data_IF_511889399556
#
_entry.id   IF_511889399556
#
_cell.length_a   1.000
_cell.length_b   1.000
_cell.length_c   1.000
_cell.angle_alpha   90.00
_cell.angle_beta   90.00
_cell.angle_gamma   90.00
#
_symmetry.space_group_name_H-M   'P 1'
#
loop_
_entity.id
_entity.type
_entity.pdbx_description
1 polymer ?
#
# COMPACT_ATOMS: atom_id res chain seq x y z
N UNK A 1 14.38 14.54 3.83
CA UNK A 1 13.22 14.06 2.83
C UNK A 1 13.49 12.57 2.57
N UNK A 2 12.27 11.91 1.87
CA UNK A 2 12.63 10.59 1.68
C UNK A 2 13.30 10.29 0.74
N UNK A 3 14.20 9.72 -0.01
CA UNK A 3 14.29 9.49 -1.25
C UNK A 3 13.07 9.48 -2.86
N UNK A 4 12.17 8.05 -2.08
CA UNK A 4 11.06 8.20 -3.07
C UNK A 4 10.33 7.59 -2.10
N UNK A 5 8.91 8.18 -2.67
CA UNK A 5 7.72 7.52 -1.73
C UNK A 5 6.74 6.64 -3.13
N UNK A 6 6.37 5.63 -2.95
CA UNK A 6 5.94 4.33 -3.63
C UNK A 6 4.59 4.27 -2.69
N UNK A 7 3.53 3.93 -3.88
CA UNK A 7 2.55 2.91 -3.41
C UNK A 7 2.41 1.85 -4.27
N UNK A 8 2.13 0.67 -3.21
CA UNK A 8 1.83 -0.58 -3.58
C UNK A 8 0.51 -1.02 -3.68
N UNK A 9 -0.17 -1.08 -4.75
CA UNK A 9 -1.62 -1.68 -4.32
C UNK A 9 -2.09 -2.26 -5.52
N UNK A 10 -3.18 -3.37 -5.01
CA UNK A 10 -3.45 -4.43 -6.00
C UNK A 10 -4.79 -4.24 -5.91
N UNK A 11 -5.29 -3.89 -6.99
CA UNK A 11 -6.87 -3.76 -7.55
C UNK A 11 -7.50 -5.06 -8.29
N UNK A 12 -8.99 -5.18 -8.00
CA UNK A 12 -9.59 -5.94 -8.83
C UNK A 12 -9.81 -5.35 -10.39
N UNK A 13 -10.52 -6.18 -11.25
CA UNK A 13 -11.16 -5.59 -12.60
C UNK A 13 -11.57 -4.38 -12.77
N UNK A 14 -12.67 -4.05 -11.60
CA UNK A 14 -12.88 -3.14 -12.33
C UNK A 14 -12.88 -2.02 -10.78
N UNK A 15 -11.52 -2.05 -10.48
CA UNK A 15 -10.90 -1.42 -8.91
C UNK A 15 -11.22 -1.69 -7.57
N UNK A 16 -11.58 -2.87 -7.76
CA UNK A 16 -11.87 -3.44 -6.45
C UNK A 16 -10.71 -3.31 -5.28
N UNK A 17 -11.18 -3.03 -4.31
CA UNK A 17 -9.99 -2.79 -3.24
C UNK A 17 -9.92 -3.21 -2.12
N UNK A 18 -11.30 -3.67 -1.48
CA UNK A 18 -11.67 -4.06 0.04
C UNK A 18 -13.00 -4.26 -0.24
N UNK A 19 -13.47 -5.31 0.76
CA UNK A 19 -14.77 -6.08 1.15
C UNK A 19 -14.81 -5.98 3.03
N UNK A 20 -15.35 -5.48 3.40
CA UNK A 20 -15.19 -5.88 5.00
C UNK A 20 -14.50 -5.94 5.43
N UNK A 21 -13.46 -4.94 5.66
CA UNK A 21 -12.19 -4.13 6.51
C UNK A 21 -11.04 -5.34 5.66
N UNK A 22 -11.42 -6.48 4.78
CA UNK A 22 -10.17 -7.14 4.01
C UNK A 22 -9.88 -6.69 2.35
N UNK A 23 -9.05 -7.65 2.27
CA UNK A 23 -8.94 -8.08 0.76
C UNK A 23 -9.87 -8.56 0.16
N UNK A 24 -10.40 -8.41 -0.98
CA UNK A 24 -11.94 -8.69 -1.31
C UNK A 24 -11.42 -10.18 -1.72
N UNK A 25 -10.18 -10.53 -2.39
CA UNK A 25 -9.79 -11.80 -2.79
C UNK A 25 -9.30 -12.62 -1.57
N UNK A 26 -8.81 -12.05 -0.64
CA UNK A 26 -8.22 -12.72 0.64
C UNK A 26 -8.68 -14.11 0.65
N UNK A 27 -7.59 -14.81 0.92
CA UNK A 27 -7.55 -16.28 0.74
C UNK A 27 -8.00 -17.25 -0.26
N UNK A 28 -7.84 -16.39 -1.07
CA UNK A 28 -7.77 -16.96 -2.97
C UNK A 28 -6.04 -17.56 -3.18
N UNK A 29 -5.88 -18.50 -3.22
CA UNK A 29 -4.77 -19.24 -3.92
C UNK A 29 -4.26 -19.36 -4.85
N UNK A 30 -5.30 -18.68 -5.85
CA UNK A 30 -4.62 -18.47 -6.99
C UNK A 30 -3.29 -17.93 -7.26
N UNK A 31 -2.30 -18.53 -8.53
CA UNK A 31 -1.13 -18.14 -8.50
C UNK A 31 -0.72 -16.49 -8.97
N UNK A 32 -2.03 -15.59 -9.54
CA UNK A 32 -1.75 -14.48 -9.68
C UNK A 32 -1.80 -13.91 -8.02
N UNK A 33 -2.61 -14.20 -7.47
CA UNK A 33 -2.54 -13.72 -5.97
C UNK A 33 -1.59 -14.03 -5.19
N UNK A 34 -0.56 -15.10 -5.06
CA UNK A 34 -0.27 -15.52 -4.44
C UNK A 34 1.85 -14.79 -5.05
N UNK A 35 1.67 -14.71 -6.67
CA UNK A 35 2.73 -13.41 -7.00
C UNK A 35 2.97 -12.08 -6.29
N UNK A 36 1.57 -11.73 -6.55
CA UNK A 36 1.23 -10.17 -6.06
C UNK A 36 1.85 -10.20 -4.43
N UNK A 37 1.45 -10.74 -3.69
CA UNK A 37 2.23 -11.01 -2.22
C UNK A 37 4.15 -11.18 -2.38
N UNK A 38 4.37 -12.47 -3.11
CA UNK A 38 5.64 -12.41 -3.15
C UNK A 38 6.40 -11.31 -3.58
N UNK A 39 5.72 -11.08 -4.51
CA UNK A 39 6.23 -9.31 -5.65
C UNK A 39 6.05 -8.62 -4.56
N UNK A 40 5.34 -8.12 -3.54
CA UNK A 40 5.19 -6.94 -2.50
C UNK A 40 6.38 -7.47 -1.26
N UNK A 41 7.00 -8.35 -0.90
CA UNK A 41 7.84 -8.90 0.11
C UNK A 41 9.20 -8.05 -0.49
N UNK A 42 9.13 -9.08 -2.04
CA UNK A 42 10.55 -8.58 -3.08
C UNK A 42 10.79 -7.17 -2.94
N UNK A 43 9.87 -6.02 -3.17
CA UNK A 43 10.19 -5.09 -3.30
C UNK A 43 10.36 -4.26 -2.70
N UNK A 44 9.92 -4.40 -1.21
CA UNK A 44 9.63 -3.61 -0.29
C UNK A 44 10.87 -3.90 0.85
N UNK A 45 12.04 -5.23 0.56
CA UNK A 45 13.37 -5.38 0.71
C UNK A 45 14.29 -4.38 1.22
N UNK A 46 14.44 -4.01 2.19
CA UNK A 46 15.81 -3.45 2.43
C UNK A 46 15.17 -1.75 2.60
N UNK A 47 13.53 -1.83 2.16
CA UNK A 47 13.53 -0.37 2.40
C UNK A 47 12.39 -0.37 3.66
N UNK A 48 11.67 1.34 4.02
CA UNK A 48 10.37 1.64 4.42
C UNK A 48 9.22 1.14 4.18
N UNK A 49 8.29 0.32 5.19
CA UNK A 49 6.91 -0.23 4.54
C UNK A 49 6.26 0.46 5.76
N UNK A 50 5.19 1.71 5.41
CA UNK A 50 4.40 2.40 6.24
C UNK A 50 2.88 1.34 5.73
N UNK A 51 2.04 0.95 6.84
CA UNK A 51 0.76 0.16 6.44
C UNK A 51 -0.38 0.97 8.01
N UNK A 52 -1.68 0.62 7.09
CA UNK A 52 -2.93 0.61 8.84
C UNK A 52 -2.65 -0.90 9.30
N UNK A 53 -3.19 -0.68 10.64
CA UNK A 53 -3.32 -1.52 11.23
C UNK A 53 -3.67 -3.21 10.95
N UNK A 54 -4.52 -3.17 10.20
CA UNK A 54 -4.83 -4.67 9.49
C UNK A 54 -3.74 -5.23 8.59
N UNK A 55 -3.20 -4.78 7.80
CA UNK A 55 -2.45 -5.00 6.88
C UNK A 55 -1.13 -5.07 7.87
N UNK A 56 -0.60 -4.19 8.55
CA UNK A 56 0.33 -4.61 9.88
C UNK A 56 0.49 -6.26 10.21
N UNK A 57 -1.17 -6.04 10.96
CA UNK A 57 -1.38 -7.89 12.08
C UNK A 57 -1.24 -8.55 10.30
N UNK A 58 -1.28 -8.49 9.18
CA UNK A 58 -0.96 -9.72 8.47
C UNK A 58 0.25 -10.24 7.65
N UNK A 59 1.26 -9.46 8.41
CA UNK A 59 2.26 -9.09 7.90
C UNK A 59 3.49 -10.63 8.58
N UNK A 60 3.87 -11.50 8.12
CA UNK A 60 4.80 -12.49 8.80
C UNK A 60 5.85 -11.67 9.89
N UNK A 61 6.33 -12.53 10.64
CA UNK A 61 7.34 -12.01 11.75
C UNK A 61 9.11 -12.13 10.85
N UNK A 62 8.80 -12.98 9.98
CA UNK A 62 10.41 -12.92 9.51
C UNK A 62 10.23 -11.59 8.72
N UNK A 63 9.49 -11.26 8.18
CA UNK A 63 9.42 -9.93 6.83
C UNK A 63 10.14 -8.95 7.82
N UNK A 64 9.97 -8.21 9.26
CA UNK A 64 10.52 -7.56 10.15
C UNK A 64 12.16 -7.39 10.00
N UNK A 65 12.83 -8.91 9.34
CA UNK A 65 14.13 -8.44 9.57
C UNK A 65 14.78 -8.09 8.42
N UNK A 66 13.59 -7.82 7.49
CA UNK A 66 13.90 -7.42 6.06
C UNK A 66 14.38 -5.75 5.92
N UNK A 67 12.82 -5.29 6.34
CA UNK A 67 12.66 -3.96 6.06
C UNK A 67 12.15 -3.52 7.67
N UNK A 68 11.79 -2.23 7.38
CA UNK A 68 11.31 -1.10 8.41
C UNK A 68 9.81 -1.17 8.34
N UNK A 69 9.07 -1.34 9.75
CA UNK A 69 7.68 -1.54 9.62
C UNK A 69 6.69 -0.22 10.17
N UNK A 70 6.12 0.32 9.66
CA UNK A 70 5.12 1.60 10.37
C UNK A 70 4.16 1.25 10.48
N UNK A 71 3.82 0.88 11.45
CA UNK A 71 2.01 1.06 11.41
C UNK A 71 1.19 2.55 11.76
N UNK A 72 0.80 2.35 10.79
CA UNK A 72 0.27 4.32 10.70
C UNK A 72 -1.61 3.93 11.12
N UNK A 73 -1.51 5.20 11.91
CA UNK A 73 -2.74 4.89 13.32
C UNK A 73 -3.40 6.59 12.60
N UNK A 74 -4.77 6.88 12.44
CA UNK A 74 -5.49 8.05 12.11
C UNK A 74 -4.73 9.47 12.85
N UNK A 75 -4.63 8.86 13.94
CA UNK A 75 -4.08 10.53 14.54
C UNK A 75 -2.40 11.11 14.01
N UNK A 76 -1.64 10.10 13.50
CA UNK A 76 -0.58 10.41 12.50
C UNK A 76 -0.83 11.44 11.60
N UNK A 77 0.76 12.46 11.27
CA UNK A 77 0.70 13.25 10.11
C UNK A 77 1.47 12.75 9.33
N UNK A 78 1.06 12.71 8.04
CA UNK A 78 2.13 12.00 7.19
C UNK A 78 3.26 12.88 6.91
N UNK A 79 3.23 13.95 6.98
CA UNK A 79 4.49 14.86 6.76
C UNK A 79 5.59 14.24 7.69
N UNK A 80 5.24 14.37 9.00
CA UNK A 80 5.95 13.72 9.74
C UNK A 80 6.43 12.57 9.96
N UNK A 81 5.80 11.54 9.58
CA UNK A 81 5.95 10.24 9.43
C UNK A 81 6.92 9.85 8.27
N UNK A 82 6.88 10.61 7.08
CA UNK A 82 7.82 10.56 5.85
C UNK A 82 8.92 10.92 6.46
N UNK A 83 9.07 12.13 7.35
CA UNK A 83 10.06 12.83 7.67
C UNK A 83 10.93 12.26 8.07
N UNK A 84 10.47 10.92 8.74
CA UNK A 84 10.84 10.05 10.11
C UNK A 84 12.72 9.24 8.95
N UNK A 85 12.35 9.23 7.81
CA UNK A 85 13.26 8.44 7.02
C UNK A 85 14.13 8.97 5.93
N UNK A 86 14.38 9.78 6.21
CA UNK A 86 15.44 10.56 4.98
C UNK A 86 16.52 9.72 4.56
N UNK A 87 16.41 10.31 3.18
CA UNK A 87 17.20 9.18 2.48
C UNK A 87 17.09 8.03 1.91
N UNK A 88 15.19 7.55 2.43
CA UNK A 88 15.04 6.51 2.22
C UNK A 88 13.99 6.33 1.19
N UNK A 89 13.85 5.09 0.56
CA UNK A 89 12.69 4.54 0.03
C UNK A 89 11.44 4.31 0.78
N UNK A 90 10.15 4.55 0.64
CA UNK A 90 9.39 4.32 1.64
C UNK A 90 8.34 3.67 0.80
N UNK A 91 7.57 2.87 1.28
CA UNK A 91 6.32 2.01 0.32
C UNK A 91 5.40 2.35 1.14
N UNK A 92 3.54 3.39 0.38
CA UNK A 92 2.85 2.89 1.12
C UNK A 92 2.06 1.61 1.08
N UNK A 93 1.77 0.80 1.71
CA UNK A 93 1.45 -0.95 1.62
C UNK A 93 -0.10 -0.98 1.69
N UNK A 94 -0.80 0.01 2.72
CA UNK A 94 -2.05 0.00 2.61
C UNK A 94 -2.85 0.19 3.75
N UNK A 95 -4.05 0.14 3.98
CA UNK A 95 -4.93 -0.37 3.20
C UNK A 95 -6.16 0.91 2.53
N UNK A 96 -7.35 0.90 2.23
CA UNK A 96 -7.41 2.36 1.05
C UNK A 96 -7.32 3.67 1.85
N UNK A 97 -7.82 3.67 3.18
CA UNK A 97 -7.73 5.00 4.00
C UNK A 97 -6.12 5.43 3.83
N UNK A 98 -5.00 4.49 4.17
CA UNK A 98 -3.60 4.84 4.19
C UNK A 98 -3.25 5.31 3.14
N UNK A 99 -3.62 4.41 1.43
CA UNK A 99 -3.16 5.01 0.03
C UNK A 99 -4.20 6.53 -0.21
N UNK A 100 -5.32 6.39 0.49
CA UNK A 100 -6.18 8.01 0.14
C UNK A 100 -5.83 9.41 1.02
N UNK A 101 -5.14 9.05 2.37
CA UNK A 101 -4.09 9.75 3.13
C UNK A 101 -2.90 10.51 2.90
N UNK A 102 -2.56 9.38 2.11
CA UNK A 102 -0.71 9.73 2.03
C UNK A 102 -0.61 9.75 0.17
N UNK A 103 -1.86 9.79 -0.54
CA UNK A 103 -1.94 9.93 -1.98
C UNK A 103 -1.07 11.40 -2.28
N UNK A 104 -1.47 12.31 -1.70
CA UNK A 104 -0.69 13.53 -2.12
C UNK A 104 0.91 13.74 -1.97
N UNK A 105 1.48 12.38 -1.59
CA UNK A 105 2.55 12.41 -1.44
C UNK A 105 3.68 11.64 -1.99
N UNK A 106 2.86 10.83 -2.73
CA UNK A 106 3.14 9.62 -3.70
C UNK A 106 3.64 10.09 -4.55
N UNK A 107 5.09 9.50 -5.18
CA UNK A 107 5.94 9.62 -6.29
C UNK A 107 5.67 8.69 -7.21
N UNK A 108 5.37 7.99 -7.04
CA UNK A 108 4.70 6.32 -7.81
C UNK A 108 3.58 5.49 -7.31
N UNK A 109 3.20 5.05 -8.12
CA UNK A 109 1.89 4.28 -8.47
C UNK A 109 2.70 2.98 -8.49
N UNK A 110 2.71 1.92 -8.00
CA UNK A 110 2.59 0.64 -8.56
C UNK A 110 1.32 -0.38 -8.18
N UNK A 111 0.36 -0.28 -9.45
CA UNK A 111 -0.70 -0.56 -9.49
C UNK A 111 -0.60 -2.58 -10.45
N UNK A 112 -1.10 -3.25 -9.29
CA UNK A 112 -1.40 -4.77 -10.16
C UNK A 112 -2.44 -5.05 -10.04
N UNK A 113 -3.35 -5.36 -11.77
CA UNK A 113 -4.29 -5.82 -11.99
C UNK A 113 -4.85 -7.16 -11.99
N UNK A 114 -5.53 -7.40 -10.55
CA UNK A 114 -5.94 -9.21 -10.53
C UNK A 114 -7.17 -9.79 -10.77
N UNK A 115 -7.63 -10.82 -11.79
CA UNK A 115 -8.20 -11.56 -11.75
C UNK A 115 -9.42 -11.25 -11.13
N UNK A 116 -9.54 -10.82 -9.86
CA UNK A 116 -10.81 -11.03 -9.46
C UNK A 116 -12.32 -9.66 -9.48
N UNK A 117 -12.77 -10.14 -9.93
CA UNK A 117 -14.09 -9.04 -10.39
C UNK A 117 -15.54 -9.36 -9.57
N UNK A 118 -15.32 -9.96 -8.44
CA UNK A 118 -16.15 -9.71 -7.45
C UNK A 118 -16.76 -8.94 -6.64
N UNK A 119 -17.15 -9.08 -5.31
CA UNK A 119 -17.95 -7.84 -4.96
C UNK A 119 -17.14 -6.74 -4.12
N UNK A 120 -17.06 -5.80 -3.95
CA UNK A 120 -16.46 -5.07 -2.97
C UNK A 120 -17.08 -3.44 -2.31
N UNK A 121 -16.32 -2.89 -1.20
CA UNK A 121 -17.26 -1.66 -0.61
C UNK A 121 -16.10 -0.58 -0.44
N UNK A 122 -14.86 -0.87 -0.79
CA UNK A 122 -13.72 -0.01 -1.10
C UNK A 122 -13.23 -0.16 -2.57
N UNK A 123 -13.27 0.98 -3.05
CA UNK A 123 -12.94 1.07 -4.32
C UNK A 123 -11.29 1.98 -4.52
N UNK A 124 -10.53 1.73 -5.66
CA UNK A 124 -9.45 2.90 -5.88
C UNK A 124 -9.98 4.06 -6.64
N UNK A 125 -9.32 4.64 -6.29
CA UNK A 125 -9.86 6.25 -6.91
C UNK A 125 -8.56 6.77 -7.63
N UNK A 126 -9.02 7.03 -8.92
CA UNK A 126 -8.29 7.26 -10.07
C UNK A 126 -7.38 8.56 -9.68
N UNK A 127 -8.24 9.45 -8.99
CA UNK A 127 -7.95 11.05 -8.42
C UNK A 127 -6.16 10.91 -7.86
N UNK A 128 -6.30 9.98 -6.65
CA UNK A 128 -4.85 9.24 -6.30
C UNK A 128 -3.69 9.68 -7.60
N UNK A 129 -3.80 8.61 -8.54
CA UNK A 129 -2.98 8.80 -9.63
C UNK A 129 -1.95 10.57 -10.01
N UNK A 130 -3.26 11.47 -9.60
CA UNK A 130 -2.88 12.55 -10.10
C UNK A 130 -2.50 13.58 -8.77
N UNK A 131 -2.73 13.36 -7.72
CA UNK A 131 -3.14 13.52 -6.42
C UNK A 131 -1.63 14.60 -6.46
N UNK A 132 -0.08 14.21 -6.92
CA UNK A 132 0.94 14.82 -6.20
C UNK A 132 1.38 15.96 -7.33
N UNK A 133 0.35 15.05 -8.33
CA UNK A 133 1.29 16.17 -9.85
C UNK A 133 -0.36 17.52 -9.84
N UNK A 134 -1.08 17.58 -9.29
CA UNK A 134 -1.93 18.82 -9.22
C UNK A 134 -1.35 20.34 -9.45
N UNK A 135 -1.09 20.84 -9.89
CA UNK A 135 -0.81 22.65 -9.34
C UNK A 135 -1.69 22.81 -8.69
N UNK A 136 -0.96 23.32 -7.72
CA UNK A 136 -1.15 24.19 -6.67
C UNK A 136 -2.01 25.34 -7.01
#
# INVERSE_FOLDING_TARGET
MAAEIRAMCAIGLRGQLGLKGRLPWEGNKGWQYQADVARFFDLTKGHVLIAGPATVASIPPLAYKHRTIVEIRSHMHPAEVLARFPERVIYVGGGPSVWETYAPFVDHWDITRLPYDGDADRWFDPAWLGAAETPG
#
